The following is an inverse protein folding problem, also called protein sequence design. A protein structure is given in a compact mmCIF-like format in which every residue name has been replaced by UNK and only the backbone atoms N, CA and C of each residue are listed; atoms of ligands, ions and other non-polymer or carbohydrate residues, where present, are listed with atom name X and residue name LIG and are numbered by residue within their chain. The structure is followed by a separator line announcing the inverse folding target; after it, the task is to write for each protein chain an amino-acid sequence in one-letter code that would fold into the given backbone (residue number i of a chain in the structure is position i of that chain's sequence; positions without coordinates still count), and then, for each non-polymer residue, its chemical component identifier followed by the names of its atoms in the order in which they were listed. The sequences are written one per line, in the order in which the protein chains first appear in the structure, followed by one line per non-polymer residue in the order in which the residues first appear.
data_IF_061842852167
#
_entry.id   IF_061842852167
#
_cell.length_a   1.000
_cell.length_b   1.000
_cell.length_c   1.000
_cell.angle_alpha   90.00
_cell.angle_beta   90.00
_cell.angle_gamma   90.00
#
_symmetry.space_group_name_H-M   'P 1'
#
loop_
_entity.id
_entity.type
_entity.pdbx_description
1 polymer ?
#
# COMPACT_ATOMS: atom_id res chain seq x y z
N UNK A 1 -14.59 -20.39 9.02
CA UNK A 1 -14.03 -19.63 7.87
C UNK A 1 -12.95 -19.31 8.13
N UNK A 2 -12.36 -19.13 6.89
CA UNK A 2 -10.44 -18.81 7.20
C UNK A 2 -10.75 -17.01 7.48
N UNK A 3 -9.78 -16.94 8.75
CA UNK A 3 -9.65 -15.13 9.09
C UNK A 3 -9.22 -14.50 7.78
N UNK A 4 -9.22 -13.57 8.37
CA UNK A 4 -7.84 -12.74 7.57
C UNK A 4 -6.63 -12.80 7.93
N UNK A 5 -5.67 -12.95 6.71
CA UNK A 5 -4.41 -13.24 6.76
C UNK A 5 -3.57 -11.89 6.27
N UNK A 6 -2.12 -11.99 6.90
CA UNK A 6 -1.47 -10.68 6.60
C UNK A 6 -0.44 -11.39 6.03
N UNK A 7 0.10 -10.71 5.03
CA UNK A 7 0.59 -11.38 3.33
C UNK A 7 1.97 -10.15 3.40
N UNK A 8 3.27 -10.30 3.26
CA UNK A 8 4.29 -9.26 2.24
C UNK A 8 3.41 -9.04 1.15
N UNK A 9 3.62 -8.12 0.22
CA UNK A 9 3.72 -7.87 -1.21
C UNK A 9 4.45 -8.26 -1.78
N UNK A 10 5.04 -8.93 -2.25
CA UNK A 10 6.37 -9.38 -2.92
C UNK A 10 6.02 -9.48 -4.46
N UNK A 11 6.84 -8.33 -5.31
CA UNK A 11 6.32 -8.79 -6.55
C UNK A 11 4.99 -8.31 -7.29
N UNK A 12 4.67 -6.94 -6.71
CA UNK A 12 2.86 -7.51 -7.16
C UNK A 12 3.13 -6.50 -8.66
N UNK A 13 1.88 -6.84 -9.76
CA UNK A 13 1.71 -6.44 -10.75
C UNK A 13 1.40 -4.72 -10.97
N UNK A 14 0.70 -4.52 -11.84
CA UNK A 14 0.58 -2.99 -11.82
C UNK A 14 -0.87 -2.84 -11.10
N UNK A 15 -1.66 -3.89 -11.64
CA UNK A 15 -3.00 -3.81 -11.24
C UNK A 15 -2.98 -3.47 -9.45
N UNK A 16 -2.06 -4.22 -8.64
CA UNK A 16 -2.29 -4.77 -7.46
C UNK A 16 -1.82 -3.25 -6.87
N UNK A 17 -0.24 -2.75 -7.51
CA UNK A 17 0.04 -1.54 -7.10
C UNK A 17 -0.72 -0.16 -7.05
N UNK A 18 -2.11 -0.61 -8.30
CA UNK A 18 -3.03 0.32 -8.29
C UNK A 18 -4.07 0.61 -6.97
N UNK A 19 -4.49 -1.00 -6.87
CA UNK A 19 -5.22 -0.77 -5.64
C UNK A 19 -4.65 -0.67 -4.67
N UNK A 20 -3.80 -1.19 -4.06
CA UNK A 20 -2.90 -0.45 -3.03
C UNK A 20 -3.14 0.64 -2.76
N UNK A 21 -2.40 1.73 -3.92
CA UNK A 21 -2.18 3.31 -4.20
C UNK A 21 -3.79 3.94 -3.89
N UNK A 22 -5.37 3.06 -4.65
CA UNK A 22 -6.41 3.33 -4.61
C UNK A 22 -6.69 3.57 -2.87
N UNK A 23 -6.54 2.03 -2.37
CA UNK A 23 -6.73 1.69 -1.03
C UNK A 23 -6.43 3.19 -0.11
N UNK A 24 -5.05 3.69 -0.37
CA UNK A 24 -4.34 4.50 0.61
C UNK A 24 -5.49 5.92 0.37
N UNK A 25 -5.74 6.39 -1.02
CA UNK A 25 -6.42 7.45 -1.31
C UNK A 25 -7.66 7.30 -0.94
N UNK A 26 -8.37 6.52 -0.89
CA UNK A 26 -9.65 6.17 -0.14
C UNK A 26 -9.49 6.45 1.79
N UNK A 27 -8.64 6.02 2.34
CA UNK A 27 -8.56 5.43 3.46
C UNK A 27 -8.15 7.51 4.20
N UNK A 28 -7.29 8.00 3.50
CA UNK A 28 -7.06 9.78 4.01
C UNK A 28 -8.49 10.58 2.77
N UNK A 29 -9.44 9.77 2.81
CA UNK A 29 -9.90 11.10 1.95
C UNK A 29 -10.81 11.92 2.85
N UNK A 30 -10.69 13.10 2.62
CA UNK A 30 -10.89 14.49 3.67
C UNK A 30 -10.04 14.58 4.93
N UNK A 31 -8.99 13.75 4.60
CA UNK A 31 -8.06 13.90 5.96
C UNK A 31 -7.58 15.46 5.96
N UNK A 32 -7.35 16.32 7.14
CA UNK A 32 -6.92 17.57 7.23
C UNK A 32 -5.39 17.50 7.15
N UNK A 33 -4.85 16.85 7.96
CA UNK A 33 -3.21 16.51 7.58
C UNK A 33 -3.01 16.50 5.86
N UNK A 34 -3.68 15.95 5.44
CA UNK A 34 -2.98 15.28 4.06
C UNK A 34 -3.55 16.56 3.33
N UNK A 35 -4.72 17.24 3.09
CA UNK A 35 -4.79 18.47 2.77
C UNK A 35 -4.47 19.61 2.85
N UNK A 36 -3.92 19.79 3.89
CA UNK A 36 -2.69 20.63 4.79
C UNK A 36 -1.41 20.44 3.36
N UNK A 37 -0.69 19.52 3.69
CA UNK A 37 0.63 19.09 3.09
C UNK A 37 0.54 18.98 1.46
N UNK A 38 -1.18 19.20 0.88
CA UNK A 38 -1.21 19.36 -0.50
C UNK A 38 -1.89 20.73 -1.00
N UNK A 39 -1.73 21.72 0.33
CA UNK A 39 -2.14 22.72 0.20
C UNK A 39 -3.43 22.55 -0.36
N UNK A 40 -4.24 22.02 -0.37
CA UNK A 40 -5.97 21.50 -0.54
C UNK A 40 -6.19 20.75 -2.38
N UNK A 41 -4.76 20.69 -2.79
CA UNK A 41 -5.08 20.68 -4.50
C UNK A 41 -5.11 18.71 -4.02
N UNK A 42 -6.48 18.30 -4.56
CA UNK A 42 -6.95 16.94 -4.89
C UNK A 42 -5.79 16.47 -6.13
N UNK A 43 -5.26 16.87 -6.89
CA UNK A 43 -4.43 16.04 -7.92
C UNK A 43 -3.27 15.67 -7.39
N UNK A 44 -2.52 16.20 -6.38
CA UNK A 44 -1.44 15.77 -5.30
C UNK A 44 -1.66 14.75 -4.53
N UNK A 45 -2.82 14.75 -4.49
CA UNK A 45 -3.33 13.48 -2.98
C UNK A 45 -2.74 11.96 -3.66
N UNK A 46 -3.31 11.59 -4.85
CA UNK A 46 -3.06 10.13 -5.40
C UNK A 46 -1.29 10.11 -5.90
N UNK A 47 -1.12 10.82 -6.65
CA UNK A 47 0.35 11.01 -6.46
C UNK A 47 1.51 10.71 -5.69
N UNK A 48 0.97 11.17 -4.34
CA UNK A 48 1.94 11.14 -3.67
C UNK A 48 1.68 9.46 -2.83
N UNK A 49 0.47 9.06 -2.84
CA UNK A 49 0.18 7.67 -1.98
C UNK A 49 0.93 6.87 -2.62
N UNK A 50 0.68 7.16 -4.53
CA UNK A 50 1.12 6.20 -5.02
C UNK A 50 2.97 5.82 -5.38
N UNK A 51 3.41 7.28 -5.07
CA UNK A 51 4.72 7.42 -4.85
C UNK A 51 4.91 6.43 -2.99
N UNK A 52 4.70 6.44 -2.74
CA UNK A 52 4.29 6.16 -1.18
C UNK A 52 4.56 4.22 -1.27
N UNK A 53 3.31 3.94 -1.83
CA UNK A 53 3.09 2.19 -2.20
C UNK A 53 4.17 1.91 -2.86
N UNK A 54 4.55 2.94 -3.84
CA UNK A 54 6.35 2.26 -4.62
C UNK A 54 7.14 2.19 -4.24
N UNK A 55 7.25 3.19 -2.69
CA UNK A 55 8.34 2.93 -2.15
C UNK A 55 8.45 1.60 -1.36
N UNK A 56 7.60 1.61 -0.72
CA UNK A 56 7.40 0.78 0.18
C UNK A 56 7.49 -0.99 -0.70
N UNK A 57 6.54 -0.64 -1.96
CA UNK A 57 7.02 -2.15 -2.54
C UNK A 57 8.22 -2.67 -3.13
N UNK A 58 8.78 -1.70 -3.76
CA UNK A 58 10.32 -1.92 -3.55
C UNK A 58 11.58 -2.21 -2.45
N UNK A 59 10.35 -1.52 -1.59
CA UNK A 59 11.57 -1.77 -0.48
C UNK A 59 11.46 -3.28 0.38
N UNK A 60 10.16 -4.29 0.01
CA UNK A 60 9.64 -5.22 0.46
C UNK A 60 9.12 -4.95 1.78
N UNK A 61 8.42 -3.91 1.66
CA UNK A 61 7.89 -3.30 3.35
C UNK A 61 6.02 -2.89 3.12
N UNK A 62 5.66 -3.45 2.23
CA UNK A 62 4.18 -3.57 2.37
C UNK A 62 3.54 -4.98 2.52
N UNK A 63 2.83 -4.22 3.51
CA UNK A 63 2.02 -5.95 4.10
C UNK A 63 0.43 -5.69 3.41
N UNK A 64 -0.25 -6.62 3.41
CA UNK A 64 -1.80 -6.73 3.14
C UNK A 64 -2.55 -7.59 3.86
N UNK A 65 -3.46 -7.35 4.46
CA UNK A 65 -4.46 -7.97 4.66
C UNK A 65 -5.74 -8.49 3.55
N UNK A 66 -5.96 -9.81 2.87
CA UNK A 66 -6.67 -10.17 2.43
C UNK A 66 -7.70 -10.84 2.74
N UNK A 67 -8.83 -11.30 1.99
CA UNK A 67 -9.63 -12.44 2.68
C UNK A 67 -8.76 -13.33 1.69
N UNK A 68 -8.56 -14.41 2.51
CA UNK A 68 -8.31 -16.31 1.71
C UNK A 68 -9.37 -16.66 1.55
N UNK A 69 -9.66 -16.85 -0.16
CA UNK A 69 -10.71 -17.63 -0.75
C UNK A 69 -10.03 -19.00 -0.86
N UNK A 70 -9.00 -19.54 0.06
CA UNK A 70 -8.27 -21.03 0.15
C UNK A 70 -6.98 -21.22 -0.86
N UNK A 71 -6.84 -19.74 -1.58
CA UNK A 71 -6.00 -20.38 -2.46
C UNK A 71 -4.71 -19.20 -2.00
N UNK A 72 -3.66 -19.75 -2.07
CA UNK A 72 -2.49 -19.15 -1.14
C UNK A 72 -1.84 -18.24 -2.56
N UNK A 73 -1.82 -18.44 -3.69
CA UNK A 73 -1.47 -17.92 -5.34
C UNK A 73 -2.61 -17.32 -5.53
N UNK A 74 -3.69 -17.15 -5.22
CA UNK A 74 -4.65 -16.58 -5.88
C UNK A 74 -4.30 -14.46 -5.45
N UNK A 75 -3.74 -13.71 -7.24
CA UNK A 75 -3.83 -12.51 -6.81
C UNK A 75 -5.39 -11.94 -7.09
N UNK A 76 -6.08 -12.44 -7.28
CA UNK A 76 -7.94 -12.00 -6.43
C UNK A 76 -8.05 -12.23 -5.51
N UNK A 77 -7.68 -11.97 -4.61
CA UNK A 77 -8.15 -11.73 -3.25
C UNK A 77 -8.02 -10.39 -2.78
N UNK A 78 -9.51 -9.90 -2.46
CA UNK A 78 -9.94 -8.35 -1.94
C UNK A 78 -8.55 -7.90 -0.86
N UNK A 79 -7.94 -6.93 -0.92
CA UNK A 79 -6.77 -6.30 -0.12
C UNK A 79 -8.06 -5.06 0.81
N UNK A 80 -7.77 -5.54 2.11
CA UNK A 80 -8.90 -5.36 3.00
C UNK A 80 -8.42 -4.63 4.05
N UNK A 81 -6.85 -4.37 4.19
CA UNK A 81 -6.12 -3.52 4.28
C UNK A 81 -4.99 -3.20 4.24
N UNK A 82 -4.04 -2.53 4.68
CA UNK A 82 -2.50 -2.42 3.74
C UNK A 82 -1.90 -1.70 5.13
N UNK A 83 -0.69 -2.29 5.55
CA UNK A 83 0.31 -1.33 5.77
C UNK A 83 2.03 -1.21 5.09
N UNK A 84 2.56 0.11 5.29
CA UNK A 84 3.71 0.44 4.56
C UNK A 84 4.22 0.99 6.07
N UNK A 85 5.26 0.04 5.86
CA UNK A 85 6.19 -0.37 7.04
C UNK A 85 7.45 -0.17 7.07
N UNK A 86 8.42 0.60 6.78
CA UNK A 86 10.34 0.77 6.28
C UNK A 86 10.77 0.26 7.72
N UNK A 87 11.74 -0.86 7.67
CA UNK A 87 12.27 -1.29 9.28
C UNK A 87 13.63 -0.02 9.51
N UNK A 88 13.65 -0.05 10.86
CA UNK A 88 14.23 1.14 11.63
C UNK A 88 15.96 0.46 11.20
N UNK A 89 16.68 1.88 10.54
CA UNK A 89 18.21 1.35 10.21
C UNK A 89 18.85 1.19 9.33
N UNK A 90 17.56 1.49 7.68
CA UNK A 90 18.14 1.22 6.38
C UNK A 90 18.65 2.24 6.19
N UNK A 91 19.99 1.89 6.12
CA UNK A 91 21.18 2.94 5.51
C UNK A 91 20.47 2.78 3.81
N UNK A 92 20.63 3.90 2.87
CA UNK A 92 21.39 3.74 1.37
C UNK A 92 22.68 2.79 1.62
N UNK A 93 22.48 1.61 1.34
CA UNK A 93 23.35 0.90 1.05
C UNK A 93 23.68 1.22 -0.59
N UNK A 94 24.84 2.18 -0.83
CA UNK A 94 25.35 2.24 -2.23
C UNK A 94 26.03 0.94 -2.59
N UNK A 95 25.56 -0.11 -3.18
CA UNK A 95 26.10 -0.92 -4.05
C UNK A 95 26.19 -0.28 -5.34
#
# INVERSE_FOLDING_TARGET
MPGPSIKILTNPNDERLEAVANLFVRAFDHDLPLKSMTGGNATFEAPLFRAVAHAGITDGAVYVIGSDDGDPESTNAEIRSILVCFGPGKTMSSE
#
